data_IF_761145636514
#
_entry.id   IF_761145636514
#
_cell.length_a   1.000
_cell.length_b   1.000
_cell.length_c   1.000
_cell.angle_alpha   90.00
_cell.angle_beta   90.00
_cell.angle_gamma   90.00
#
_symmetry.space_group_name_H-M   'P 1'
#
loop_
_entity.id
_entity.type
_entity.pdbx_description
1 polymer ?
#
# COMPACT_ATOMS: atom_id res chain seq x y z
N UNK A 1 24.18 -17.97 15.67
CA UNK A 1 22.98 -17.88 16.24
C UNK A 1 22.24 -16.96 14.98
N UNK A 2 21.10 -17.44 14.68
CA UNK A 2 20.61 -16.83 13.14
C UNK A 2 19.47 -15.96 13.45
N UNK A 3 19.90 -14.97 13.94
CA UNK A 3 19.40 -13.65 13.83
C UNK A 3 19.03 -13.08 12.05
N UNK A 4 17.62 -13.00 11.58
CA UNK A 4 17.51 -12.24 10.71
C UNK A 4 17.85 -10.87 10.34
N UNK A 5 18.43 -10.73 9.81
CA UNK A 5 19.00 -9.26 9.62
C UNK A 5 19.32 -8.31 10.41
N UNK A 6 20.49 -8.84 11.16
CA UNK A 6 20.61 -8.40 12.41
C UNK A 6 19.95 -7.26 13.57
N UNK A 7 18.79 -8.25 13.61
CA UNK A 7 17.53 -7.58 14.38
C UNK A 7 17.82 -7.35 15.67
N UNK A 8 17.06 -6.34 15.87
CA UNK A 8 16.92 -5.61 17.17
C UNK A 8 16.57 -6.46 18.61
N UNK A 9 15.50 -7.83 18.29
CA UNK A 9 15.46 -8.47 19.72
C UNK A 9 16.66 -8.91 20.43
N UNK A 10 16.43 -8.71 21.85
CA UNK A 10 17.26 -9.13 22.75
C UNK A 10 16.87 -10.75 23.04
N UNK A 11 15.17 -11.30 23.03
CA UNK A 11 14.49 -12.37 23.36
C UNK A 11 15.35 -13.52 22.76
N UNK A 12 15.94 -13.33 21.64
CA UNK A 12 16.62 -14.63 21.08
C UNK A 12 15.52 -15.35 20.28
N UNK A 13 14.01 -14.31 19.80
CA UNK A 13 13.80 -15.61 19.09
C UNK A 13 13.22 -14.74 17.54
N UNK A 14 12.89 -15.89 16.53
CA UNK A 14 13.36 -15.16 15.17
C UNK A 14 11.83 -15.93 14.50
N UNK A 15 11.17 -14.45 14.41
CA UNK A 15 9.82 -14.40 13.75
C UNK A 15 9.82 -14.97 12.47
N UNK A 16 10.73 -15.09 11.78
CA UNK A 16 10.52 -15.49 10.66
C UNK A 16 10.71 -16.98 10.40
N UNK A 17 11.54 -17.86 11.01
CA UNK A 17 11.60 -19.51 12.05
C UNK A 17 10.06 -19.57 12.67
N UNK A 18 9.91 -18.56 13.52
CA UNK A 18 8.71 -19.01 14.40
C UNK A 18 7.01 -18.69 13.33
N UNK A 19 6.73 -18.15 12.30
CA UNK A 19 6.41 -17.76 11.94
C UNK A 19 6.18 -19.59 10.72
N UNK A 20 7.05 -20.09 10.64
CA UNK A 20 7.12 -21.15 9.28
C UNK A 20 7.05 -22.70 10.41
N UNK A 21 7.04 -22.41 11.62
CA UNK A 21 6.99 -23.17 12.82
C UNK A 21 5.21 -23.66 12.88
N UNK A 22 4.51 -22.58 12.46
CA UNK A 22 3.26 -22.40 13.23
C UNK A 22 2.48 -23.70 12.09
N UNK A 23 2.82 -24.68 11.19
CA UNK A 23 2.28 -25.78 10.21
C UNK A 23 1.33 -25.23 9.46
N UNK A 24 1.45 -26.18 8.45
CA UNK A 24 0.77 -26.19 6.87
C UNK A 24 2.15 -25.37 6.20
N UNK A 25 1.11 -24.65 5.22
CA UNK A 25 2.36 -24.50 3.58
C UNK A 25 2.59 -22.82 3.89
N UNK A 26 3.84 -22.05 4.39
CA UNK A 26 4.07 -21.03 4.66
C UNK A 26 5.14 -20.19 4.66
N UNK A 27 5.11 -19.00 3.41
CA UNK A 27 6.46 -18.58 3.12
C UNK A 27 6.55 -17.13 3.28
N UNK A 28 7.70 -16.58 3.62
CA UNK A 28 8.33 -15.28 3.98
C UNK A 28 8.36 -14.65 2.65
N UNK A 29 8.30 -13.47 2.27
CA UNK A 29 8.85 -12.59 1.29
C UNK A 29 9.55 -11.77 1.75
N UNK A 30 10.65 -11.31 0.94
CA UNK A 30 11.45 -10.43 1.02
C UNK A 30 12.14 -9.31 0.20
N UNK A 31 11.58 -9.60 -0.88
CA UNK A 31 11.85 -8.95 -2.03
C UNK A 31 10.75 -8.34 -3.10
N UNK A 32 10.77 -7.60 -4.07
CA UNK A 32 9.41 -7.10 -5.11
C UNK A 32 9.37 -8.39 -5.91
N UNK A 33 10.56 -9.04 -6.68
CA UNK A 33 10.56 -10.48 -7.00
C UNK A 33 9.85 -11.69 -6.08
N UNK A 34 10.08 -11.53 -5.01
CA UNK A 34 9.50 -12.76 -4.22
C UNK A 34 7.88 -12.46 -4.02
N UNK A 35 7.43 -11.19 -4.09
CA UNK A 35 6.04 -11.23 -4.56
C UNK A 35 5.73 -11.23 -5.87
N UNK A 36 5.92 -10.90 -6.81
CA UNK A 36 5.65 -10.79 -8.21
C UNK A 36 5.92 -12.89 -8.34
N UNK A 37 6.48 -13.20 -7.85
CA UNK A 37 6.39 -14.98 -7.86
C UNK A 37 5.39 -15.46 -6.88
N UNK A 38 4.52 -15.15 -6.63
CA UNK A 38 3.57 -15.52 -5.44
C UNK A 38 2.41 -15.97 -6.49
N UNK A 39 2.52 -17.50 -6.33
CA UNK A 39 1.70 -18.24 -6.89
C UNK A 39 0.19 -17.85 -6.18
N UNK A 40 -0.62 -16.67 -6.72
CA UNK A 40 -1.60 -16.85 -5.63
C UNK A 40 -3.20 -17.92 -5.67
N UNK A 41 -2.65 -19.05 -6.50
CA UNK A 41 -3.85 -20.10 -6.40
C UNK A 41 -3.32 -21.32 -5.34
N UNK A 42 -1.91 -20.86 -5.11
CA UNK A 42 -1.34 -21.79 -3.60
C UNK A 42 -2.41 -21.85 -2.00
N UNK A 43 -2.19 -22.64 -1.77
CA UNK A 43 -2.92 -22.37 -0.14
C UNK A 43 -1.79 -22.08 1.04
N UNK A 44 -0.56 -21.52 0.23
CA UNK A 44 0.66 -20.97 1.17
C UNK A 44 -0.41 -19.76 1.43
N UNK A 45 0.43 -20.08 3.48
CA UNK A 45 0.28 -18.29 4.08
C UNK A 45 1.62 -17.66 4.09
N UNK A 46 1.19 -16.17 3.56
CA UNK A 46 2.09 -15.10 3.24
C UNK A 46 2.54 -14.55 4.27
N UNK A 47 3.73 -14.07 4.51
CA UNK A 47 4.25 -13.00 5.25
C UNK A 47 5.43 -12.26 4.64
N UNK A 48 4.91 -11.30 3.99
CA UNK A 48 5.48 -10.16 3.70
C UNK A 48 6.27 -9.25 4.56
N UNK A 49 7.98 -9.01 4.33
CA UNK A 49 8.49 -8.67 5.31
C UNK A 49 9.79 -7.50 4.16
N UNK A 50 9.65 -6.69 3.54
CA UNK A 50 10.44 -6.19 2.33
C UNK A 50 11.17 -5.11 2.96
N UNK A 51 11.10 -4.57 4.24
CA UNK A 51 12.20 -3.78 4.43
C UNK A 51 12.26 -3.81 6.03
N UNK A 52 14.05 -3.32 6.48
CA UNK A 52 13.70 -3.54 7.90
C UNK A 52 13.15 -2.61 9.23
N UNK A 53 12.88 -1.49 8.14
CA UNK A 53 11.56 -0.47 8.59
C UNK A 53 10.79 -0.20 8.27
N UNK A 54 10.53 1.08 8.11
CA UNK A 54 9.30 1.59 7.25
C UNK A 54 10.32 1.53 5.86
N UNK A 55 9.15 1.99 5.10
CA UNK A 55 9.15 1.57 3.32
C UNK A 55 10.25 2.84 2.65
N UNK A 56 10.98 2.91 1.98
CA UNK A 56 11.20 4.21 1.54
C UNK A 56 10.40 4.99 0.80
N UNK A 57 10.05 5.78 1.22
CA UNK A 57 8.98 6.53 0.35
C UNK A 57 9.00 6.71 -0.99
N UNK A 58 8.12 6.47 -1.77
CA UNK A 58 7.51 6.27 -3.45
C UNK A 58 8.23 7.01 -4.02
N UNK A 59 7.98 8.57 -3.80
CA UNK A 59 8.83 9.67 -4.76
C UNK A 59 10.42 9.59 -4.50
N UNK A 60 11.06 9.35 -3.65
CA UNK A 60 12.65 8.95 -3.29
C UNK A 60 13.07 7.68 -3.76
N UNK A 61 12.53 7.17 -4.49
CA UNK A 61 12.48 5.80 -4.91
C UNK A 61 12.39 5.91 -6.47
N UNK A 62 11.52 6.80 -6.68
CA UNK A 62 11.25 6.71 -8.44
C UNK A 62 12.26 7.92 -8.85
N UNK A 63 12.58 8.98 -8.35
CA UNK A 63 13.55 9.63 -8.44
C UNK A 63 14.88 9.62 -8.80
N UNK A 64 15.32 7.92 -7.74
CA UNK A 64 16.31 7.24 -7.61
C UNK A 64 16.04 6.16 -8.96
N UNK A 65 15.24 6.11 -9.86
CA UNK A 65 14.90 4.90 -10.21
C UNK A 65 15.53 3.64 -10.02
N UNK A 66 14.71 3.18 -8.44
CA UNK A 66 14.83 2.41 -7.21
C UNK A 66 13.33 1.66 -7.52
N UNK A 67 13.43 0.19 -7.29
CA UNK A 67 12.60 -0.41 -6.48
C UNK A 67 13.01 -1.72 -5.65
N UNK A 68 13.29 -1.21 -4.44
CA UNK A 68 13.79 -1.54 -3.34
C UNK A 68 12.48 -2.70 -2.35
N UNK A 69 11.69 -2.24 -2.72
CA UNK A 69 10.15 -2.70 -2.03
C UNK A 69 9.08 -2.60 -2.99
N UNK A 70 8.04 -3.62 -2.40
CA UNK A 70 6.53 -3.60 -3.43
C UNK A 70 5.93 -2.32 -3.52
N UNK A 71 5.35 -1.73 -4.32
CA UNK A 71 4.43 -0.88 -4.40
C UNK A 71 3.39 -1.43 -3.13
N UNK A 72 2.31 -0.08 -2.78
CA UNK A 72 1.43 -0.60 -2.07
C UNK A 72 0.22 -1.14 -3.16
N UNK A 73 0.23 -0.42 -4.22
CA UNK A 73 -0.84 -1.16 -5.35
C UNK A 73 -0.24 -2.74 -5.63
N UNK A 74 0.91 -2.97 -5.63
CA UNK A 74 1.50 -4.47 -5.87
C UNK A 74 1.18 -5.13 -4.96
N UNK A 75 1.46 -4.67 -3.39
CA UNK A 75 0.94 -5.82 -2.71
C UNK A 75 -0.61 -5.77 -2.62
N UNK A 76 -1.32 -4.45 -2.85
CA UNK A 76 -3.13 -5.01 -2.67
C UNK A 76 -3.30 -5.78 -3.57
N UNK A 77 -3.08 -6.01 -4.99
CA UNK A 77 -3.47 -6.11 -5.75
C UNK A 77 -3.21 -8.22 -5.64
N UNK A 78 -1.98 -8.37 -4.81
CA UNK A 78 -1.38 -9.69 -4.94
C UNK A 78 -2.37 -10.04 -3.90
N UNK A 79 -2.49 -9.04 -2.64
CA UNK A 79 -3.47 -9.88 -1.16
C UNK A 79 -4.77 -10.03 -1.81
N UNK A 80 -5.16 -8.90 -2.69
CA UNK A 80 -6.64 -9.55 -3.47
C UNK A 80 -6.35 -11.05 -3.72
N UNK A 81 -6.00 -11.08 -4.64
CA UNK A 81 -5.47 -12.73 -5.33
C UNK A 81 -5.31 -13.68 -4.53
N UNK A 82 -4.50 -13.32 -3.71
CA UNK A 82 -4.96 -14.62 -2.73
C UNK A 82 -6.14 -14.67 -1.60
N UNK A 83 -6.50 -13.62 -1.57
CA UNK A 83 -8.03 -13.71 -0.44
C UNK A 83 -9.23 -13.69 -0.99
N UNK A 84 -9.29 -13.37 -2.50
CA UNK A 84 -10.46 -14.03 -2.89
C UNK A 84 -10.76 -15.40 -3.91
N UNK A 85 -9.81 -16.35 -3.07
CA UNK A 85 -10.28 -17.80 -3.29
C UNK A 85 -11.15 -18.10 -2.26
N UNK A 86 -11.27 -17.75 -0.89
CA UNK A 86 -12.30 -18.05 0.08
C UNK A 86 -13.65 -17.50 -0.59
N UNK A 87 -14.38 -18.55 -0.49
CA UNK A 87 -16.01 -18.02 -1.15
C UNK A 87 -16.78 -17.53 0.30
N UNK A 88 -16.04 -17.61 1.02
CA UNK A 88 -16.68 -16.78 2.78
C UNK A 88 -16.46 -15.25 2.61
N UNK A 89 -15.52 -15.05 1.67
CA UNK A 89 -15.17 -13.56 1.36
C UNK A 89 -13.84 -13.18 2.49
N UNK A 90 -13.44 -12.41 2.47
CA UNK A 90 -12.42 -12.05 3.26
C UNK A 90 -12.37 -10.09 3.75
N UNK A 91 -11.29 -10.20 4.64
CA UNK A 91 -11.64 -8.78 5.24
C UNK A 91 -9.74 -8.42 5.06
N UNK A 92 -9.95 -7.34 4.50
CA UNK A 92 -8.28 -7.07 3.97
C UNK A 92 -8.27 -5.17 4.81
N UNK A 93 -7.03 -5.27 5.04
CA UNK A 93 -6.44 -3.76 5.61
C UNK A 93 -5.35 -3.45 4.68
N UNK A 94 -5.45 -1.99 4.18
CA UNK A 94 -4.07 -1.29 3.23
C UNK A 94 -3.85 0.22 4.03
N UNK A 95 -3.14 0.07 4.24
CA UNK A 95 -2.38 0.89 5.21
C UNK A 95 -1.49 2.00 4.25
N UNK A 96 -1.77 3.11 4.04
CA UNK A 96 -1.09 4.76 3.44
C UNK A 96 -0.22 5.19 4.56
N UNK A 97 0.73 4.76 5.43
CA UNK A 97 1.27 4.85 6.65
C UNK A 97 2.02 5.92 6.63
N UNK A 98 2.81 5.98 5.68
CA UNK A 98 4.01 6.74 5.14
C UNK A 98 3.80 8.52 4.83
N UNK A 99 2.39 8.71 4.81
CA UNK A 99 1.71 10.14 4.60
C UNK A 99 1.84 10.56 5.96
N UNK A 100 1.55 10.01 6.86
CA UNK A 100 1.94 10.54 8.59
C UNK A 100 3.46 11.18 8.67
N UNK A 101 4.08 9.71 8.22
CA UNK A 101 5.98 9.99 8.53
C UNK A 101 6.11 11.24 7.99
N UNK A 102 5.60 11.81 6.29
CA UNK A 102 5.85 12.75 5.80
C UNK A 102 5.47 14.15 6.28
N UNK A 103 3.90 13.93 6.94
CA UNK A 103 3.84 15.43 7.50
C UNK A 103 4.19 15.78 8.48
N UNK A 104 4.92 14.90 9.38
CA UNK A 104 5.33 15.00 10.35
C UNK A 104 6.71 15.58 10.35
N UNK A 105 7.31 15.39 9.34
CA UNK A 105 8.63 16.17 8.72
C UNK A 105 8.35 17.27 8.03
N UNK A 106 7.01 17.48 7.55
CA UNK A 106 6.47 18.54 7.28
C UNK A 106 6.96 18.29 5.55
N UNK A 107 7.14 17.56 5.24
CA UNK A 107 7.52 16.98 3.61
C UNK A 107 6.33 17.09 2.73
N UNK A 108 5.76 18.27 2.23
CA UNK A 108 4.29 17.75 1.84
C UNK A 108 4.27 17.30 0.35
N UNK A 109 5.21 17.63 -0.43
CA UNK A 109 6.01 16.74 -1.52
C UNK A 109 5.95 15.38 -1.67
N UNK A 110 6.57 14.44 -0.59
CA UNK A 110 6.40 13.26 -0.17
C UNK A 110 5.53 13.07 -0.03
N UNK A 111 4.64 13.79 1.10
CA UNK A 111 3.17 13.42 2.00
C UNK A 111 2.25 12.83 0.29
N UNK A 112 2.07 14.14 -0.12
CA UNK A 112 1.34 13.87 -1.63
C UNK A 112 1.68 12.63 -2.28
N UNK A 113 2.51 13.07 -2.69
CA UNK A 113 3.40 11.29 -3.51
C UNK A 113 2.75 10.19 -2.73
N UNK A 114 3.13 9.78 -1.57
CA UNK A 114 2.47 8.76 -0.42
C UNK A 114 0.72 8.59 -0.73
N UNK A 115 0.12 9.86 -0.51
CA UNK A 115 -1.51 10.03 -1.13
C UNK A 115 -1.61 9.32 -2.25
N UNK A 116 -0.80 9.46 -3.37
CA UNK A 116 -0.69 8.95 -4.75
C UNK A 116 -0.60 7.81 -4.79
N UNK A 117 0.58 7.13 -4.12
CA UNK A 117 0.83 5.73 -4.10
C UNK A 117 -0.45 5.01 -3.08
N UNK A 118 -1.36 5.41 -2.28
CA UNK A 118 -2.69 5.23 -1.58
C UNK A 118 -3.29 4.69 -2.90
N UNK A 119 -3.79 6.08 -3.05
CA UNK A 119 -4.96 6.23 -4.27
C UNK A 119 -4.56 4.77 -5.24
N UNK A 120 -3.54 4.91 -5.70
CA UNK A 120 -3.25 3.74 -6.54
C UNK A 120 -3.69 2.07 -6.17
N UNK A 121 -3.42 2.15 -4.70
CA UNK A 121 -3.93 1.15 -3.97
C UNK A 121 -5.27 0.99 -4.11
N UNK A 122 -5.94 1.88 -3.85
CA UNK A 122 -7.85 2.26 -4.00
C UNK A 122 -7.97 1.67 -5.39
N UNK A 123 -7.65 2.43 -6.61
CA UNK A 123 -7.94 2.15 -7.71
C UNK A 123 -7.93 0.60 -8.49
N UNK A 124 -7.00 -0.11 -7.53
CA UNK A 124 -6.73 -1.59 -7.76
C UNK A 124 -7.59 -2.21 -7.47
N UNK A 125 -7.86 -2.20 -5.76
CA UNK A 125 -8.58 -2.55 -5.07
C UNK A 125 -10.39 -2.76 -5.90
N UNK A 126 -10.73 -1.48 -6.24
CA UNK A 126 -12.36 -1.00 -7.08
C UNK A 126 -11.99 -1.39 -8.43
N UNK A 127 -11.08 -1.81 -8.81
CA UNK A 127 -10.73 -2.80 -10.50
C UNK A 127 -10.64 -4.22 -10.16
N UNK A 128 -10.33 -4.72 -9.23
CA UNK A 128 -10.49 -6.11 -8.96
C UNK A 128 -11.74 -7.06 -7.99
N UNK A 129 -12.64 -5.98 -7.37
CA UNK A 129 -13.77 -6.20 -6.83
C UNK A 129 -15.03 -5.73 -7.23
N UNK A 130 -16.20 -6.12 -6.90
CA UNK A 130 -17.24 -6.03 -6.70
C UNK A 130 -18.44 -5.35 -6.22
N UNK A 131 -18.41 -3.74 -6.22
CA UNK A 131 -18.62 -3.51 -5.50
C UNK A 131 -20.32 -3.78 -4.95
N UNK A 132 -20.83 -4.88 -5.55
CA UNK A 132 -22.49 -4.60 -5.35
C UNK A 132 -22.19 -6.46 -3.94
N UNK A 133 -20.91 -6.63 -3.47
CA UNK A 133 -20.54 -7.50 -2.83
C UNK A 133 -19.29 -7.41 -2.22
N UNK A 134 -18.68 -6.35 -2.50
CA UNK A 134 -17.75 -5.83 -1.36
C UNK A 134 -18.18 -4.40 -1.49
N UNK A 135 -17.66 -4.04 -0.33
CA UNK A 135 -17.50 -2.73 0.90
C UNK A 135 -16.05 -2.62 0.72
N UNK A 136 -15.89 -1.36 0.08
CA UNK A 136 -14.63 -0.35 0.80
C UNK A 136 -14.46 0.72 1.20
N UNK A 137 -13.96 0.68 2.45
CA UNK A 137 -14.24 2.14 3.23
C UNK A 137 -12.49 2.61 3.67
N UNK A 138 -13.06 4.28 2.93
CA UNK A 138 -11.90 5.15 3.14
C UNK A 138 -11.80 5.87 4.21
N UNK A 139 -10.48 5.91 5.27
CA UNK A 139 -10.72 6.68 6.45
C UNK A 139 -9.12 7.05 6.45
N UNK A 140 -9.09 8.00 7.66
CA UNK A 140 -8.10 8.48 8.01
C UNK A 140 -8.23 8.00 9.99
N UNK A 141 -7.24 7.99 10.08
CA UNK A 141 -6.75 7.65 11.46
C UNK A 141 -6.76 9.08 12.26
N UNK A 142 -6.07 9.96 12.17
CA UNK A 142 -6.26 11.43 12.17
C UNK A 142 -5.95 11.86 11.25
N UNK A 143 -5.86 13.70 11.79
CA UNK A 143 -5.05 14.18 10.64
C UNK A 143 -3.89 15.11 10.93
N UNK A 144 -3.27 16.06 10.53
CA UNK A 144 -2.18 16.63 10.50
C UNK A 144 -2.41 18.84 10.56
N UNK A 145 -1.72 19.38 10.77
CA UNK A 145 -1.71 20.30 10.95
C UNK A 145 -1.36 21.14 9.46
N UNK A 146 -1.91 20.47 8.03
CA UNK A 146 -1.96 20.97 7.07
C UNK A 146 -3.18 22.44 6.62
N UNK A 147 -2.35 23.14 6.37
CA UNK A 147 -3.51 24.09 5.53
C UNK A 147 -2.42 24.81 4.19
N UNK A 148 -4.21 25.04 3.31
CA UNK A 148 -3.49 25.10 1.74
C UNK A 148 -3.80 26.81 1.93
N UNK A 149 -2.99 27.49 2.19
CA UNK A 149 -3.53 29.33 2.35
C UNK A 149 -3.69 30.07 0.74
N UNK A 150 -4.40 30.55 1.02
CA UNK A 150 -4.77 31.00 -0.67
C UNK A 150 -4.17 31.79 -1.95
N UNK A 151 -4.70 32.39 -2.80
CA UNK A 151 -4.42 32.88 -3.98
C UNK A 151 -3.69 32.22 -5.10
N UNK A 152 -3.41 30.76 -4.86
CA UNK A 152 -2.85 30.08 -5.98
C UNK A 152 -3.72 30.09 -7.22
N UNK A 153 -3.22 30.52 -8.28
CA UNK A 153 -3.97 30.40 -9.94
C UNK A 153 -4.08 29.36 -10.22
N UNK A 154 -5.44 28.92 -10.64
CA UNK A 154 -5.53 27.39 -11.31
C UNK A 154 -4.90 27.18 -12.25
N UNK A 155 -4.13 27.48 -12.92
CA UNK A 155 -3.02 27.47 -13.71
C UNK A 155 -1.59 27.38 -13.09
N UNK A 156 -1.83 26.82 -11.60
CA UNK A 156 -0.11 27.02 -10.86
C UNK A 156 -0.31 25.52 -10.27
N UNK A 157 0.93 24.95 -10.24
CA UNK A 157 0.69 23.47 -9.58
C UNK A 157 1.05 23.85 -8.07
N UNK A 158 0.74 23.39 -6.76
CA UNK A 158 0.56 22.83 -5.43
C UNK A 158 1.53 23.00 -4.89
N UNK A 159 2.42 22.49 -5.98
CA UNK A 159 4.52 22.66 -5.41
C UNK A 159 5.05 23.31 -6.31
N UNK A 160 4.45 24.90 -7.15
CA UNK A 160 5.13 24.73 -7.87
C UNK A 160 5.88 24.52 -9.10
N UNK A 161 6.52 25.27 -10.25
CA UNK A 161 7.35 24.46 -11.33
C UNK A 161 8.56 24.07 -11.02
N UNK A 162 8.52 22.97 -9.81
CA UNK A 162 9.72 22.19 -9.81
C UNK A 162 10.58 21.38 -10.65
N UNK A 163 11.06 21.81 -12.23
CA UNK A 163 12.42 21.24 -12.60
C UNK A 163 12.98 20.07 -11.90
N UNK A 164 12.31 19.00 -11.31
CA UNK A 164 13.01 17.44 -11.13
C UNK A 164 13.23 16.72 -12.51
N UNK A 165 14.45 16.82 -12.86
CA UNK A 165 14.98 16.35 -14.41
C UNK A 165 13.85 15.02 -14.91
N UNK A 166 13.33 15.94 -16.16
CA UNK A 166 13.16 14.73 -17.20
C UNK A 166 11.71 13.50 -17.29
N UNK A 167 11.08 13.91 -15.94
CA UNK A 167 9.79 13.50 -15.47
C UNK A 167 8.86 14.29 -16.28
N UNK A 168 8.17 14.01 -17.07
CA UNK A 168 6.89 14.86 -17.38
C UNK A 168 5.40 14.41 -16.67
N UNK A 169 4.81 15.65 -15.96
CA UNK A 169 4.02 16.02 -15.66
C UNK A 169 2.83 14.50 -14.84
N UNK A 170 2.91 14.99 -13.85
CA UNK A 170 1.64 14.23 -12.70
C UNK A 170 0.58 14.86 -12.67
N UNK A 171 -0.50 14.41 -13.39
CA UNK A 171 -2.30 14.71 -13.41
C UNK A 171 -2.93 13.69 -12.97
N UNK A 172 -3.54 13.81 -12.00
CA UNK A 172 -4.74 13.05 -11.13
C UNK A 172 -6.03 13.63 -11.85
N UNK A 173 -6.99 13.20 -12.43
CA UNK A 173 -8.45 13.51 -12.23
C UNK A 173 -8.95 12.72 -13.12
N UNK A 174 -10.16 11.77 -12.92
CA UNK A 174 -11.18 11.07 -13.94
C UNK A 174 -12.14 10.39 -12.86
N UNK A 175 -13.52 10.65 -12.44
CA UNK A 175 -14.57 10.32 -11.61
C UNK A 175 -15.56 9.52 -12.55
N UNK A 176 -15.90 7.82 -12.50
CA UNK A 176 -16.89 7.40 -12.58
C UNK A 176 -17.77 7.60 -11.90
N UNK A 177 -19.30 7.42 -12.25
CA UNK A 177 -20.54 7.25 -11.70
C UNK A 177 -20.75 5.87 -11.92
N UNK A 178 -21.56 5.19 -10.81
CA UNK A 178 -22.67 4.63 -11.19
C UNK A 178 -23.65 3.78 -9.96
N UNK A 179 -24.48 3.01 -10.17
CA UNK A 179 -25.30 2.56 -8.96
C UNK A 179 -25.76 1.32 -8.25
N UNK A 180 -26.58 1.33 -7.33
CA UNK A 180 -26.87 0.09 -6.72
C UNK A 180 -27.87 -0.88 -6.47
N UNK A 181 -27.53 -2.15 -6.22
CA UNK A 181 -28.45 -3.01 -5.30
C UNK A 181 -28.10 -4.25 -4.82
N UNK A 182 -28.29 -5.06 -3.80
CA UNK A 182 -28.40 -6.11 -3.07
C UNK A 182 -27.21 -6.71 -2.52
N UNK A 183 -27.81 -6.87 -0.95
CA UNK A 183 -26.90 -7.82 -0.23
C UNK A 183 -27.09 -8.98 0.31
N UNK A 184 -25.74 -9.52 0.20
CA UNK A 184 -25.24 -10.70 0.85
C UNK A 184 -23.87 -10.85 1.43
N UNK A 185 -23.52 -11.63 2.53
CA UNK A 185 -22.56 -10.94 2.86
C UNK A 185 -20.93 -11.14 2.40
N UNK A 186 -20.81 -9.92 2.63
CA UNK A 186 -20.04 -8.74 1.19
C UNK A 186 -18.10 -8.32 2.42
N UNK A 187 -17.24 -9.05 1.22
CA UNK A 187 -15.94 -8.61 1.41
C UNK A 187 -15.96 -7.76 2.09
N UNK A 188 -14.52 -7.39 2.84
CA UNK A 188 -14.53 -5.45 3.16
C UNK A 188 -13.00 -5.18 2.79
N UNK A 189 -12.77 -4.39 2.25
CA UNK A 189 -11.53 -3.50 2.35
C UNK A 189 -11.44 -2.19 3.31
N UNK A 190 -10.29 -2.15 4.11
CA UNK A 190 -10.58 -1.08 5.09
C UNK A 190 -8.96 -0.04 4.55
N UNK A 191 -9.10 0.95 3.26
CA UNK A 191 -8.15 1.63 3.48
C UNK A 191 -7.74 2.87 4.54
N UNK A 192 -7.07 2.54 5.30
CA UNK A 192 -6.77 3.91 5.84
C UNK A 192 -5.15 4.87 6.14
#
# INVERSE_FOLDING_TARGET
>A
MEKSRNGSRGDRANIDLDWQRLGGSRKVLRTPSDLARVNAASDEKLLGIFSESHFPYYLSERLENKRTVPRLRDMTEKAIEVLQKDDEGFFLVVEGGLIDMAEHENWMHMAFSEVYEFEEAIRVARGMTNPNDTLIIVTADHGHALTLPGYLPTSETLFGRFIVGNIREFVLGKTIREKMNGYHSQPMVVCN
#
